data_IF_562379337368
#
_entry.id   IF_562379337368
#
_cell.length_a   1.000
_cell.length_b   1.000
_cell.length_c   1.000
_cell.angle_alpha   90.00
_cell.angle_beta   90.00
_cell.angle_gamma   90.00
#
_symmetry.space_group_name_H-M   'P 1'
#
loop_
_entity.id
_entity.type
_entity.pdbx_description
1 polymer ?
#
# COMPACT_ATOMS: atom_id res chain seq x y z
N UNK A 1 21.08 7.05 -9.71
CA UNK A 1 19.49 7.27 -9.32
C UNK A 1 19.19 6.38 -8.73
N UNK A 2 18.57 5.64 -7.59
CA UNK A 2 17.20 5.07 -7.24
C UNK A 2 17.29 4.97 -5.86
N UNK A 3 16.77 5.94 -5.04
CA UNK A 3 15.91 5.51 -4.24
C UNK A 3 14.46 5.95 -4.28
N UNK A 4 14.12 4.91 -4.76
CA UNK A 4 12.87 4.23 -4.67
C UNK A 4 12.40 3.76 -3.82
N UNK A 5 11.84 4.44 -3.04
CA UNK A 5 11.10 3.63 -1.77
C UNK A 5 9.52 3.54 -2.21
N UNK A 6 9.89 2.15 -3.26
CA UNK A 6 8.66 1.47 -3.34
C UNK A 6 7.96 0.85 -2.68
N UNK A 7 8.63 0.29 -1.24
CA UNK A 7 7.98 -0.85 -0.27
C UNK A 7 6.74 -1.24 -0.71
N UNK A 8 5.63 -0.54 -0.31
CA UNK A 8 4.37 -1.00 -0.68
C UNK A 8 4.20 -2.08 -1.92
N UNK A 9 4.64 -1.02 -3.27
CA UNK A 9 4.51 -1.80 -5.19
C UNK A 9 5.10 -2.84 -4.74
N UNK A 10 6.59 -2.79 -4.06
CA UNK A 10 7.32 -4.38 -4.07
C UNK A 10 6.75 -5.22 -3.39
N UNK A 11 6.60 -5.02 -1.58
CA UNK A 11 5.86 -6.02 -1.05
C UNK A 11 4.54 -6.69 -1.90
N UNK A 12 3.66 -5.97 -2.72
CA UNK A 12 2.65 -6.34 -3.45
C UNK A 12 2.64 -7.05 -4.86
N UNK A 13 3.68 -6.76 -5.05
CA UNK A 13 4.19 -7.52 -6.18
C UNK A 13 4.62 -8.68 -6.25
N UNK A 14 5.56 -8.87 -5.34
CA UNK A 14 6.05 -10.55 -4.37
C UNK A 14 5.30 -11.24 -3.50
N UNK A 15 3.96 -10.75 -3.26
CA UNK A 15 2.64 -11.65 -3.10
C UNK A 15 1.82 -11.61 -3.89
N UNK A 16 2.13 -10.83 -5.63
CA UNK A 16 1.12 -11.51 -6.62
C UNK A 16 -0.25 -10.81 -5.99
N UNK A 17 -0.27 -9.67 -5.69
CA UNK A 17 -1.70 -8.60 -5.27
C UNK A 17 -1.43 -7.73 -6.25
N UNK A 18 -2.81 -7.72 -6.60
CA UNK A 18 -3.28 -6.28 -7.16
C UNK A 18 -3.72 -5.20 -6.68
N UNK A 19 -3.56 -3.77 -6.72
CA UNK A 19 -4.19 -2.58 -6.18
C UNK A 19 -5.77 -2.62 -5.91
N UNK A 20 -6.32 -3.54 -6.73
CA UNK A 20 -7.62 -3.95 -6.62
C UNK A 20 -7.88 -4.72 -5.10
N UNK A 21 -7.24 -5.57 -5.01
CA UNK A 21 -7.19 -6.43 -3.75
C UNK A 21 -6.58 -5.66 -2.95
N UNK A 22 -5.76 -4.88 -2.82
CA UNK A 22 -5.84 -3.73 -1.61
C UNK A 22 -6.68 -2.74 -1.25
N UNK A 23 -6.84 -2.31 -2.61
CA UNK A 23 -8.13 -1.17 -2.38
C UNK A 23 -9.39 -1.87 -1.91
N UNK A 24 -9.85 -2.89 -2.04
CA UNK A 24 -11.01 -3.50 -1.66
C UNK A 24 -11.17 -4.16 0.04
N UNK A 25 -9.34 -4.19 0.31
CA UNK A 25 -9.24 -4.57 2.09
C UNK A 25 -9.00 -3.46 2.35
N UNK A 26 -8.48 -2.37 2.33
CA UNK A 26 -8.21 -1.07 3.03
C UNK A 26 -9.42 0.18 2.88
N UNK A 27 -10.15 -0.24 2.00
CA UNK A 27 -11.38 0.65 1.45
C UNK A 27 -10.92 2.20 1.22
N UNK A 28 -9.83 2.05 0.11
CA UNK A 28 -8.73 3.41 -0.32
C UNK A 28 -9.26 2.90 -1.94
N UNK A 29 -9.79 4.40 -2.91
CA UNK A 29 -9.67 3.80 -4.40
C UNK A 29 -8.25 3.40 -4.73
N UNK A 30 -7.98 2.90 -5.38
CA UNK A 30 -7.40 2.01 -6.69
C UNK A 30 -6.12 3.34 -6.90
N UNK A 31 -7.06 4.23 -7.91
CA UNK A 31 -6.27 5.93 -7.69
C UNK A 31 -5.79 6.16 -7.04
N UNK A 32 -6.23 6.91 -5.54
CA UNK A 32 -5.08 6.84 -4.41
C UNK A 32 -4.30 6.12 -4.10
N UNK A 33 -4.45 4.59 -4.45
CA UNK A 33 -3.19 3.92 -3.82
C UNK A 33 -2.19 3.81 -4.63
N UNK A 34 -2.15 3.96 -6.11
CA UNK A 34 -1.71 4.31 -7.46
C UNK A 34 -0.83 5.40 -7.31
N UNK A 35 -1.09 6.76 -6.57
CA UNK A 35 -0.52 8.16 -6.40
C UNK A 35 0.09 7.92 -5.41
N UNK A 36 -0.01 6.63 -4.28
CA UNK A 36 0.11 7.15 -3.05
C UNK A 36 1.39 6.54 -3.15
N UNK A 37 1.77 5.42 -4.01
CA UNK A 37 2.98 4.13 -4.35
C UNK A 37 3.98 4.81 -4.89
N UNK A 38 3.21 6.13 -6.00
CA UNK A 38 4.09 7.06 -6.66
C UNK A 38 4.29 8.04 -6.26
N UNK A 39 4.38 8.46 -4.89
CA UNK A 39 4.95 9.37 -4.09
C UNK A 39 4.46 10.57 -4.62
N UNK A 40 3.19 10.57 -5.37
CA UNK A 40 2.55 11.87 -6.45
C UNK A 40 1.31 11.85 -5.36
N UNK A 41 1.10 11.70 -3.96
CA UNK A 41 -0.04 12.45 -2.79
C UNK A 41 0.65 13.61 -2.27
N UNK A 42 -0.15 14.57 -3.05
CA UNK A 42 0.61 15.66 -2.19
C UNK A 42 -0.39 16.57 -1.12
N UNK A 43 -1.35 15.76 -0.29
CA UNK A 43 -1.65 15.96 0.85
C UNK A 43 -1.31 14.98 1.78
N UNK A 44 -0.74 15.73 2.70
CA UNK A 44 0.45 14.93 4.19
C UNK A 44 -0.95 14.12 4.70
N UNK A 45 -1.77 14.74 5.28
CA UNK A 45 -2.79 13.70 6.23
C UNK A 45 -3.34 12.73 5.18
N UNK A 46 -3.50 12.73 3.95
CA UNK A 46 -4.18 11.79 3.23
C UNK A 46 -3.14 10.67 3.23
N UNK A 47 -1.99 11.32 2.57
CA UNK A 47 -0.43 10.43 2.53
C UNK A 47 -0.27 9.29 4.02
N UNK A 48 -0.42 9.78 5.48
CA UNK A 48 -0.65 9.35 6.43
C UNK A 48 -1.24 8.40 6.77
N UNK A 49 -2.22 8.88 6.29
CA UNK A 49 -3.74 8.00 6.73
C UNK A 49 -3.77 6.68 5.33
N UNK A 50 -3.31 7.01 4.84
CA UNK A 50 -3.04 5.51 3.50
C UNK A 50 -2.12 4.70 4.09
N UNK A 51 -1.18 5.43 4.24
CA UNK A 51 0.28 4.53 4.94
C UNK A 51 -0.22 3.76 6.16
N UNK A 52 -0.80 4.62 6.88
CA UNK A 52 -1.29 3.98 8.45
C UNK A 52 -2.29 2.15 7.85
N UNK A 53 -3.00 2.63 6.93
CA UNK A 53 -3.88 1.25 6.49
C UNK A 53 -3.54 0.46 5.99
N UNK A 54 -2.35 1.09 5.19
CA UNK A 54 -1.33 -0.27 3.97
C UNK A 54 -0.18 -1.37 5.24
N UNK A 55 0.11 -0.26 6.32
CA UNK A 55 0.95 -0.81 6.99
C UNK A 55 0.28 -1.71 8.43
N UNK A 56 -0.78 -1.14 8.34
CA UNK A 56 -2.05 -2.48 9.16
C UNK A 56 -2.37 -3.78 8.10
N UNK A 57 -2.76 -3.82 6.97
CA UNK A 57 -3.16 -4.65 6.08
C UNK A 57 -1.80 -5.99 5.68
N UNK A 58 -0.75 -4.86 5.94
CA UNK A 58 0.68 -5.67 5.78
C UNK A 58 1.08 -6.47 7.13
N UNK A 59 0.87 -5.84 8.20
CA UNK A 59 0.55 -7.07 9.55
C UNK A 59 -0.29 -7.69 9.63
N UNK A 60 -1.31 -7.51 9.26
CA UNK A 60 -2.14 -8.61 9.38
C UNK A 60 -1.93 -9.63 7.92
N UNK A 61 -1.81 -9.65 6.77
CA UNK A 61 -1.17 -10.59 5.91
C UNK A 61 -0.26 -10.85 6.28
N UNK A 62 0.72 -10.66 6.99
CA UNK A 62 1.67 -11.08 7.77
C UNK A 62 1.34 -12.55 8.83
N UNK A 63 0.81 -11.97 9.35
CA UNK A 63 0.28 -13.03 10.89
C UNK A 63 -0.62 -13.95 10.15
N UNK A 64 -1.58 -13.73 9.09
CA UNK A 64 -2.22 -14.75 8.83
C UNK A 64 -1.56 -16.05 8.01
N UNK A 65 -0.57 -15.19 7.21
CA UNK A 65 0.64 -16.29 6.25
C UNK A 65 1.30 -17.29 7.84
N UNK A 66 1.44 -17.45 8.62
CA UNK A 66 2.26 -17.99 9.92
C UNK A 66 1.39 -18.71 10.47
N UNK A 67 0.24 -18.88 10.44
CA UNK A 67 -0.49 -20.07 10.93
C UNK A 67 -1.02 -20.83 9.60
#
# INVERSE_FOLDING_TARGET
MENNDFFYTVWRKQRELTLKDVSDYIHISVANLCRFERKKLKNQKAYEAIKKKYDSYIQEYDTLKKN
#
